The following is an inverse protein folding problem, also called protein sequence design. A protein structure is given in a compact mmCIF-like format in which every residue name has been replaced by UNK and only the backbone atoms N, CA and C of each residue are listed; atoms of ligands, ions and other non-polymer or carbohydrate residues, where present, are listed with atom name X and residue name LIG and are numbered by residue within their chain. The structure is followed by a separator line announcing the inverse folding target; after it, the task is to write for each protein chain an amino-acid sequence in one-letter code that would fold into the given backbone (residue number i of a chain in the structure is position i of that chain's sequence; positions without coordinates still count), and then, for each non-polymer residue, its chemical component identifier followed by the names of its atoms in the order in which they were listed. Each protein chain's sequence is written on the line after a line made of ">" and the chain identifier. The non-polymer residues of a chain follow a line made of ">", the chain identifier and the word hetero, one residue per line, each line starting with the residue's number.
data_IF_697814919204
#
_entry.id   IF_697814919204
#
_cell.length_a   1.000
_cell.length_b   1.000
_cell.length_c   1.000
_cell.angle_alpha   90.00
_cell.angle_beta   90.00
_cell.angle_gamma   90.00
#
_symmetry.space_group_name_H-M   'P 1'
#
loop_
_entity.id
_entity.type
_entity.pdbx_description
1 polymer ?
#
# COMPACT_ATOMS: atom_id res chain seq x y z
N UNK A 1 8.62 50.55 50.90
CA UNK A 1 8.75 50.56 49.70
C UNK A 1 8.50 48.70 49.22
N UNK A 2 7.28 48.80 48.74
CA UNK A 2 7.14 47.70 48.19
C UNK A 2 7.90 47.55 46.73
N UNK A 3 8.32 46.15 46.81
CA UNK A 3 8.65 44.94 45.45
C UNK A 3 8.16 43.84 45.72
N UNK A 4 7.76 43.40 44.83
CA UNK A 4 6.62 42.27 45.09
C UNK A 4 7.78 40.83 44.23
N UNK A 5 7.52 39.79 44.53
CA UNK A 5 7.78 38.37 44.25
C UNK A 5 6.35 37.89 43.06
N UNK A 6 6.88 37.68 42.21
CA UNK A 6 5.85 37.02 41.64
C UNK A 6 6.72 35.13 40.88
N UNK A 7 6.33 34.36 41.31
CA UNK A 7 5.98 33.36 40.78
C UNK A 7 4.73 32.72 40.08
N UNK A 8 4.58 31.80 38.80
CA UNK A 8 3.26 32.04 38.36
C UNK A 8 2.39 30.12 39.43
N UNK A 9 1.62 30.56 39.45
CA UNK A 9 0.84 29.22 39.87
C UNK A 9 0.11 28.56 38.72
N UNK A 10 0.09 27.27 39.34
CA UNK A 10 -0.75 26.47 38.54
C UNK A 10 -1.91 26.01 38.80
N UNK A 11 -3.80 26.60 38.27
CA UNK A 11 -4.22 26.13 38.20
C UNK A 11 -4.40 24.73 38.14
N UNK A 12 -4.80 23.59 38.71
CA UNK A 12 -5.35 22.39 38.87
C UNK A 12 -6.98 22.48 38.41
N UNK A 13 -7.49 22.02 37.27
CA UNK A 13 -9.32 21.61 37.50
C UNK A 13 -9.43 20.54 37.45
N UNK A 14 -9.60 19.29 38.20
CA UNK A 14 -9.92 18.63 38.12
C UNK A 14 -11.32 18.44 38.35
N UNK A 15 -12.29 18.19 37.50
CA UNK A 15 -14.20 18.07 37.40
C UNK A 15 -14.08 16.21 37.27
N UNK A 16 -14.57 16.18 38.81
CA UNK A 16 -15.19 15.25 39.09
C UNK A 16 -16.20 14.54 38.49
N UNK A 17 -16.31 13.39 37.71
CA UNK A 17 -17.79 13.34 37.14
C UNK A 17 -18.48 12.06 37.81
N UNK A 18 -20.08 11.56 38.57
CA UNK A 18 -20.59 10.72 39.11
C UNK A 18 -20.41 9.97 38.32
N UNK A 19 -20.48 8.39 39.09
CA UNK A 19 -20.66 7.16 39.05
C UNK A 19 -22.03 6.74 38.46
N UNK A 20 -22.41 6.44 37.45
CA UNK A 20 -23.89 6.15 36.92
C UNK A 20 -23.86 4.78 36.26
N UNK A 21 -23.79 3.61 37.50
CA UNK A 21 -24.00 2.44 36.87
C UNK A 21 -25.25 1.87 36.31
N UNK A 22 -25.46 1.88 35.25
CA UNK A 22 -26.50 1.23 34.76
C UNK A 22 -26.63 -0.06 34.04
N UNK A 23 -27.09 -0.88 35.15
CA UNK A 23 -27.43 -2.33 34.61
C UNK A 23 -28.48 -2.40 33.93
N UNK A 24 -28.35 -2.75 32.64
CA UNK A 24 -29.66 -3.43 31.92
C UNK A 24 -29.27 -4.96 31.83
N UNK A 25 -30.42 -5.68 32.60
CA UNK A 25 -30.95 -7.44 32.63
C UNK A 25 -31.10 -7.80 31.19
N UNK A 26 -30.07 -8.68 30.32
CA UNK A 26 -30.47 -9.65 29.75
C UNK A 26 -31.55 -9.66 29.21
N UNK A 27 -32.16 -10.33 27.81
CA UNK A 27 -32.94 -11.36 27.46
C UNK A 27 -32.09 -12.15 25.91
N UNK A 28 -32.72 -13.25 26.45
CA UNK A 28 -32.78 -14.69 25.78
C UNK A 28 -32.26 -14.74 24.37
N UNK A 29 -31.58 -16.09 24.88
CA UNK A 29 -31.06 -16.79 23.53
C UNK A 29 -32.48 -17.45 22.88
N UNK A 30 -32.00 -17.59 21.39
CA UNK A 30 -32.35 -18.66 20.55
C UNK A 30 -32.33 -18.67 19.02
N UNK A 31 -31.85 -19.86 18.75
CA UNK A 31 -32.06 -20.67 17.30
C UNK A 31 -30.94 -20.21 16.13
N UNK A 32 -29.80 -21.56 16.54
CA UNK A 32 -29.16 -21.95 15.49
C UNK A 32 -29.72 -21.38 13.98
N UNK A 33 -28.80 -21.24 13.00
CA UNK A 33 -28.84 -21.50 11.54
C UNK A 33 -27.64 -21.47 10.90
N UNK A 34 -26.88 -22.24 10.63
CA UNK A 34 -25.53 -21.49 9.72
C UNK A 34 -25.98 -21.92 7.85
N UNK A 35 -25.42 -20.53 7.66
CA UNK A 35 -25.33 -20.37 6.46
C UNK A 35 -24.13 -20.50 5.76
N UNK A 36 -23.73 -21.51 5.18
CA UNK A 36 -22.08 -21.74 4.39
C UNK A 36 -22.03 -20.76 3.49
N UNK A 37 -21.20 -19.42 3.35
CA UNK A 37 -21.00 -19.02 2.15
C UNK A 37 -19.18 -19.14 1.62
N UNK A 38 -19.43 -19.79 0.75
CA UNK A 38 -18.13 -20.79 0.06
C UNK A 38 -17.39 -19.16 -0.16
N UNK A 39 -16.54 -18.30 0.20
CA UNK A 39 -15.68 -17.74 -0.30
C UNK A 39 -14.74 -17.81 -1.38
N UNK A 40 -15.68 -17.31 -2.49
CA UNK A 40 -15.23 -17.36 -3.87
C UNK A 40 -13.56 -16.84 -4.12
N UNK A 41 -12.40 -17.07 -4.41
CA UNK A 41 -11.13 -17.05 -5.17
C UNK A 41 -10.80 -15.77 -5.97
N UNK A 42 -10.80 -14.79 -4.88
CA UNK A 42 -10.72 -13.50 -5.51
C UNK A 42 -9.05 -13.03 -6.44
N UNK A 43 -9.21 -13.61 -7.73
CA UNK A 43 -8.15 -13.41 -8.21
C UNK A 43 -7.50 -11.74 -8.14
N UNK A 44 -6.22 -12.22 -7.66
CA UNK A 44 -4.96 -11.10 -7.59
C UNK A 44 -4.75 -10.64 -8.95
N UNK A 45 -4.58 -9.18 -9.32
CA UNK A 45 -3.75 -8.49 -10.22
C UNK A 45 -2.15 -8.28 -9.70
N UNK A 46 -1.53 -8.60 -10.35
CA UNK A 46 -0.15 -8.97 -10.18
C UNK A 46 0.43 -6.99 -11.01
N UNK A 47 0.59 -6.25 -10.32
CA UNK A 47 1.42 -4.96 -10.95
C UNK A 47 2.71 -5.20 -10.73
N UNK A 48 3.98 -6.13 -11.62
CA UNK A 48 5.02 -5.30 -11.82
C UNK A 48 5.77 -4.36 -11.34
N UNK A 49 6.52 -4.45 -10.63
CA UNK A 49 7.56 -3.06 -10.52
C UNK A 49 8.14 -3.08 -11.75
N UNK A 50 8.66 -1.55 -12.07
CA UNK A 50 9.76 -1.13 -13.04
C UNK A 50 10.94 -1.40 -12.87
N UNK A 51 11.27 -2.61 -13.09
CA UNK A 51 12.95 -2.77 -13.93
C UNK A 51 13.52 -1.53 -14.33
N UNK A 52 14.28 -1.07 -13.73
CA UNK A 52 15.16 -0.48 -14.87
C UNK A 52 16.67 -1.37 -14.61
N UNK A 53 16.43 -1.91 -15.71
CA UNK A 53 17.71 -3.09 -16.21
C UNK A 53 18.58 -1.75 -16.51
N UNK A 54 19.33 -1.21 -16.36
CA UNK A 54 20.99 -0.73 -16.32
C UNK A 54 21.55 -2.23 -16.58
N UNK A 55 21.82 -3.15 -18.15
CA UNK A 55 23.12 -3.63 -18.66
C UNK A 55 24.37 -3.02 -18.16
N UNK A 56 24.96 -3.62 -17.28
CA UNK A 56 26.82 -2.86 -17.09
C UNK A 56 27.72 -3.05 -18.54
N UNK A 57 27.78 -1.81 -18.86
CA UNK A 57 28.74 -2.75 -20.37
C UNK A 57 30.26 -3.00 -19.73
N UNK A 58 30.52 -3.78 -20.58
CA UNK A 58 32.05 -4.66 -20.11
C UNK A 58 32.70 -4.47 -19.48
N UNK A 59 33.64 -4.70 -18.43
CA UNK A 59 35.12 -4.74 -18.08
C UNK A 59 35.72 -5.25 -19.53
N UNK A 60 36.65 -4.20 -19.50
CA UNK A 60 37.94 -4.20 -20.45
C UNK A 60 38.81 -4.32 -19.60
N UNK A 61 40.27 -4.71 -19.45
CA UNK A 61 41.00 -5.59 -19.08
C UNK A 61 42.25 -3.98 -18.38
N UNK A 62 42.77 -4.41 -17.22
CA UNK A 62 43.97 -4.50 -16.75
C UNK A 62 45.17 -3.28 -16.76
N UNK A 63 45.29 -2.75 -15.80
CA UNK A 63 46.14 -1.00 -15.60
C UNK A 63 46.87 -0.97 -14.95
N UNK A 64 48.25 -1.57 -14.06
CA UNK A 64 48.92 -1.12 -12.77
C UNK A 64 48.46 -0.49 -11.95
N UNK A 65 48.59 -0.53 -10.51
CA UNK A 65 48.89 0.31 -9.22
C UNK A 65 50.31 1.53 -9.12
N UNK A 66 50.01 2.55 -9.11
CA UNK A 66 50.87 3.02 -7.93
C UNK A 66 50.31 4.20 -7.39
N UNK A 67 50.21 4.22 -5.83
CA UNK A 67 49.53 5.50 -5.10
C UNK A 67 51.16 6.47 -4.68
N UNK A 68 50.85 7.47 -3.95
CA UNK A 68 50.24 8.50 -3.63
C UNK A 68 51.03 10.10 -4.08
N UNK A 69 50.18 10.96 -3.15
CA UNK A 69 50.35 12.04 -2.39
C UNK A 69 50.10 13.45 -3.31
N UNK A 70 48.80 14.16 -2.08
CA UNK A 70 49.11 15.86 -1.94
C UNK A 70 48.73 16.67 -2.65
N UNK A 71 47.19 17.46 -2.64
CA UNK A 71 47.36 18.80 -2.52
C UNK A 71 46.23 19.70 -3.31
N UNK A 72 45.33 20.40 -2.50
CA UNK A 72 44.20 21.54 -2.76
C UNK A 72 44.49 22.47 -3.28
N UNK A 73 43.69 23.18 -4.45
CA UNK A 73 43.74 24.56 -4.32
C UNK A 73 42.57 24.55 -5.54
N UNK A 74 41.66 25.13 -5.43
CA UNK A 74 40.38 26.25 -5.42
C UNK A 74 39.86 26.51 -6.95
N UNK A 75 38.53 27.20 -6.90
CA UNK A 75 38.13 27.65 -8.36
C UNK A 75 38.42 29.01 -9.19
N UNK A 76 37.84 29.04 -10.50
CA UNK A 76 37.44 29.91 -11.03
C UNK A 76 36.61 29.81 -12.02
N UNK A 77 35.50 30.79 -12.63
CA UNK A 77 34.28 30.78 -13.59
C UNK A 77 34.41 30.95 -15.13
N UNK A 78 33.77 30.37 -16.07
CA UNK A 78 33.60 30.92 -17.22
C UNK A 78 32.31 30.66 -17.77
N UNK A 79 32.03 31.98 -18.18
CA UNK A 79 30.80 32.27 -18.66
C UNK A 79 30.16 31.51 -19.99
N UNK A 80 28.82 31.92 -19.93
CA UNK A 80 27.49 31.52 -21.06
C UNK A 80 28.05 31.55 -22.57
N UNK A 81 28.01 30.72 -23.43
CA UNK A 81 26.91 30.84 -24.80
C UNK A 81 25.73 30.02 -25.15
N UNK A 82 24.82 31.01 -25.45
CA UNK A 82 23.43 30.84 -25.88
C UNK A 82 23.89 30.40 -27.60
N UNK A 83 23.47 29.37 -28.11
CA UNK A 83 23.02 28.57 -29.59
C UNK A 83 21.78 28.22 -29.46
N UNK A 84 20.75 29.34 -30.17
CA UNK A 84 19.33 28.35 -30.71
C UNK A 84 19.69 28.09 -31.76
N UNK A 85 19.41 26.71 -32.07
CA UNK A 85 19.60 26.07 -32.92
C UNK A 85 18.33 25.42 -33.22
N UNK A 86 17.61 26.24 -33.97
CA UNK A 86 15.80 25.37 -34.63
C UNK A 86 16.94 24.41 -35.68
N UNK A 87 16.00 22.99 -35.46
CA UNK A 87 15.86 22.44 -36.64
C UNK A 87 14.76 21.36 -36.14
N UNK A 88 13.74 21.62 -37.08
CA UNK A 88 12.94 20.51 -37.47
C UNK A 88 13.60 19.35 -38.07
N UNK A 89 12.57 18.05 -37.31
CA UNK A 89 12.89 16.74 -38.01
C UNK A 89 11.34 15.81 -38.07
N UNK A 90 10.92 16.27 -39.20
CA UNK A 90 10.02 15.21 -40.08
C UNK A 90 9.89 14.04 -39.29
N UNK A 91 8.82 13.39 -39.18
CA UNK A 91 8.27 12.23 -38.79
C UNK A 91 8.79 11.14 -40.18
N UNK A 92 8.88 10.05 -39.85
CA UNK A 92 9.20 9.11 -41.09
C UNK A 92 8.98 7.71 -40.45
N UNK A 93 7.75 7.65 -41.27
CA UNK A 93 7.05 5.98 -41.00
C UNK A 93 7.86 4.90 -41.21
N UNK A 94 7.26 3.99 -40.54
CA UNK A 94 7.14 2.28 -40.86
C UNK A 94 8.36 1.79 -40.74
N UNK A 95 8.92 0.76 -39.72
CA UNK A 95 8.75 -0.44 -40.33
C UNK A 95 8.75 -1.84 -39.14
N UNK A 96 7.85 -2.45 -39.51
CA UNK A 96 7.88 -3.91 -38.38
C UNK A 96 9.06 -4.38 -37.49
N UNK A 97 8.91 -4.49 -36.48
CA UNK A 97 9.77 -5.50 -35.78
C UNK A 97 8.74 -6.04 -34.91
N UNK A 98 8.39 -7.61 -35.84
CA UNK A 98 8.18 -8.61 -34.79
C UNK A 98 9.60 -9.16 -33.60
N UNK A 99 9.41 -8.70 -32.49
CA UNK A 99 9.76 -9.42 -31.58
C UNK A 99 9.73 -10.46 -30.98
N UNK A 100 9.80 -11.64 -30.93
CA UNK A 100 10.19 -12.53 -30.20
C UNK A 100 10.60 -12.51 -28.75
N UNK A 101 9.90 -11.94 -27.84
CA UNK A 101 10.37 -12.09 -26.48
C UNK A 101 10.49 -13.37 -26.18
N UNK A 102 11.30 -13.71 -26.28
CA UNK A 102 11.53 -15.38 -25.06
C UNK A 102 11.03 -14.65 -23.36
N UNK A 103 9.84 -15.26 -22.90
CA UNK A 103 9.51 -15.13 -21.92
C UNK A 103 10.02 -15.46 -21.19
N UNK A 104 10.73 -14.76 -20.13
CA UNK A 104 11.59 -15.08 -18.47
C UNK A 104 10.71 -15.93 -17.89
N UNK A 105 11.27 -17.57 -17.89
CA UNK A 105 10.38 -18.29 -17.30
C UNK A 105 10.26 -17.68 -15.76
N UNK A 106 9.81 -17.28 -15.30
CA UNK A 106 9.14 -16.87 -14.21
C UNK A 106 8.66 -18.62 -13.57
N UNK A 107 9.49 -19.16 -12.90
CA UNK A 107 9.23 -20.06 -12.19
C UNK A 107 7.73 -19.88 -11.16
N UNK A 108 6.45 -20.14 -12.55
CA UNK A 108 5.72 -20.15 -11.16
C UNK A 108 5.46 -20.93 -10.00
N UNK A 109 5.27 -20.20 -9.05
CA UNK A 109 5.17 -21.18 -7.70
C UNK A 109 4.23 -22.24 -7.45
N UNK A 110 4.42 -23.45 -8.54
CA UNK A 110 3.80 -24.46 -7.91
C UNK A 110 3.57 -24.76 -6.61
N UNK A 111 2.10 -24.57 -6.20
CA UNK A 111 2.01 -25.03 -4.56
C UNK A 111 2.54 -26.73 -4.65
N UNK A 112 3.31 -26.95 -4.38
CA UNK A 112 3.98 -28.19 -4.24
C UNK A 112 3.92 -28.63 -2.86
N UNK A 113 3.00 -28.52 -2.01
CA UNK A 113 2.96 -29.42 -0.61
C UNK A 113 3.99 -30.33 -0.59
N UNK A 114 5.20 -29.10 0.22
CA UNK A 114 6.00 -29.39 0.78
C UNK A 114 5.93 -29.21 2.59
N UNK A 115 6.11 -30.19 3.25
CA UNK A 115 6.04 -30.50 4.65
C UNK A 115 5.74 -29.66 5.90
N UNK A 116 4.45 -29.21 5.87
CA UNK A 116 4.06 -28.51 6.42
C UNK A 116 4.44 -27.36 8.25
N UNK A 117 5.82 -26.83 8.01
CA UNK A 117 6.09 -26.03 8.91
C UNK A 117 5.18 -25.13 9.44
N UNK A 118 4.99 -25.45 10.54
CA UNK A 118 3.73 -24.68 11.05
C UNK A 118 3.63 -23.46 11.13
N UNK A 119 2.81 -22.83 10.72
CA UNK A 119 2.93 -20.96 11.01
C UNK A 119 3.23 -20.31 11.66
N UNK A 120 4.50 -19.23 11.52
CA UNK A 120 4.12 -18.12 12.36
C UNK A 120 3.54 -18.04 13.56
N UNK A 121 2.04 -18.13 12.92
CA UNK A 121 1.01 -17.99 14.16
C UNK A 121 1.03 -19.52 15.08
N UNK A 122 0.73 -20.49 14.81
CA UNK A 122 0.63 -21.52 15.15
C UNK A 122 1.70 -21.99 15.96
N UNK A 123 3.16 -21.98 15.97
CA UNK A 123 4.01 -21.95 17.09
C UNK A 123 3.72 -20.65 17.91
N UNK A 124 3.37 -19.69 17.83
CA UNK A 124 2.91 -18.70 18.76
C UNK A 124 1.37 -19.43 19.67
N UNK A 125 0.86 -19.82 18.58
CA UNK A 125 -0.49 -20.06 19.94
C UNK A 125 -0.16 -21.54 20.68
N UNK A 126 0.63 -22.39 19.97
CA UNK A 126 1.06 -23.48 20.95
C UNK A 126 1.87 -22.96 21.89
N UNK A 127 2.72 -21.98 21.85
CA UNK A 127 3.35 -21.34 23.08
C UNK A 127 2.21 -20.84 24.04
N UNK A 128 1.52 -20.58 23.78
CA UNK A 128 0.27 -19.97 24.96
C UNK A 128 -0.34 -21.15 25.12
N UNK A 129 -0.70 -21.98 24.57
CA UNK A 129 -1.27 -23.38 24.89
C UNK A 129 -0.61 -24.13 26.30
N UNK A 130 0.93 -23.85 25.85
CA UNK A 130 1.72 -24.78 27.17
C UNK A 130 1.91 -23.76 28.52
N UNK A 131 1.53 -22.08 28.27
CA UNK A 131 1.63 -21.50 29.08
C UNK A 131 -0.05 -21.55 30.10
N UNK A 132 -1.07 -22.48 29.74
CA UNK A 132 -2.20 -22.45 30.17
C UNK A 132 -3.25 -21.84 29.19
N UNK A 133 -2.93 -21.08 28.54
CA UNK A 133 -4.05 -20.55 27.93
C UNK A 133 -5.48 -21.33 27.19
N UNK A 134 -6.36 -21.10 27.20
CA UNK A 134 -7.44 -22.25 26.57
C UNK A 134 -7.44 -21.64 25.15
N UNK A 135 -7.74 -22.68 24.45
CA UNK A 135 -7.63 -22.16 22.93
C UNK A 135 -8.41 -21.40 21.57
N UNK A 136 -9.33 -20.85 22.45
CA UNK A 136 -9.97 -19.51 22.00
C UNK A 136 -9.15 -18.21 22.31
N UNK A 137 -8.71 -18.34 23.67
CA UNK A 137 -7.49 -17.06 24.24
C UNK A 137 -6.40 -17.12 23.29
N UNK A 138 -6.15 -18.44 22.95
CA UNK A 138 -4.25 -18.42 22.27
C UNK A 138 -4.48 -18.13 20.73
N UNK A 139 -6.10 -18.64 20.40
CA UNK A 139 -6.14 -17.98 18.94
C UNK A 139 -6.50 -16.61 18.62
N UNK A 140 -7.10 -15.81 19.80
CA UNK A 140 -7.66 -14.62 19.79
C UNK A 140 -5.88 -13.46 19.84
N UNK A 141 -5.39 -14.08 21.01
CA UNK A 141 -3.79 -13.67 21.23
C UNK A 141 -3.09 -13.43 19.92
N UNK A 142 -2.74 -14.44 19.85
CA UNK A 142 -2.31 -14.57 18.70
C UNK A 142 -2.37 -14.16 16.66
N UNK A 143 -3.66 -13.67 17.17
CA UNK A 143 -4.26 -12.53 15.66
C UNK A 143 -4.66 -11.66 16.36
N UNK A 144 -4.24 -10.68 17.34
CA UNK A 144 -4.28 -9.29 17.55
C UNK A 144 -3.32 -8.62 16.25
N UNK A 145 -2.48 -9.31 15.28
CA UNK A 145 -2.54 -8.00 14.64
C UNK A 145 -2.95 -8.24 13.34
N UNK A 146 -3.17 -7.03 12.53
CA UNK A 146 -4.01 -6.96 11.44
C UNK A 146 -3.30 -8.13 10.66
N UNK A 147 -4.30 -8.63 9.66
CA UNK A 147 -4.12 -9.91 8.89
C UNK A 147 -2.83 -8.96 7.71
N UNK A 148 -2.97 -8.32 7.47
CA UNK A 148 -1.45 -7.64 6.46
C UNK A 148 -0.07 -8.09 7.30
N UNK A 149 -0.05 -7.53 8.48
CA UNK A 149 1.16 -7.84 9.39
C UNK A 149 1.34 -9.32 9.25
N UNK A 150 0.34 -9.93 9.93
CA UNK A 150 0.28 -10.72 9.97
C UNK A 150 0.80 -11.77 9.21
N UNK A 151 0.55 -11.63 7.52
CA UNK A 151 0.92 -12.22 6.48
C UNK A 151 2.69 -11.64 6.37
N UNK A 152 3.48 -10.38 6.54
CA UNK A 152 4.33 -10.29 6.36
C UNK A 152 5.56 -11.04 6.84
N UNK A 153 4.86 -10.69 8.91
CA UNK A 153 5.58 -11.31 9.58
C UNK A 153 5.40 -12.81 9.43
N UNK A 154 4.60 -13.81 8.96
CA UNK A 154 4.60 -15.42 8.31
C UNK A 154 5.61 -15.27 7.56
N UNK A 155 5.65 -14.51 6.60
CA UNK A 155 6.74 -15.12 4.87
C UNK A 155 7.99 -14.28 5.54
N UNK A 156 8.26 -13.60 6.35
CA UNK A 156 9.78 -13.48 6.69
C UNK A 156 10.08 -14.45 7.77
N UNK A 157 9.63 -14.81 8.97
CA UNK A 157 9.32 -15.90 9.45
C UNK A 157 10.00 -17.13 8.64
N UNK A 158 8.96 -17.79 7.74
CA UNK A 158 9.18 -18.62 7.00
C UNK A 158 10.52 -18.77 6.24
N UNK A 159 11.46 -17.96 6.07
CA UNK A 159 12.63 -17.60 4.65
C UNK A 159 13.53 -17.49 6.18
N UNK A 160 13.29 -17.38 7.89
CA UNK A 160 14.37 -16.93 8.87
C UNK A 160 14.56 -18.76 9.44
N UNK A 161 13.46 -19.53 9.22
CA UNK A 161 13.33 -20.92 9.41
C UNK A 161 13.69 -21.67 8.51
N UNK A 162 13.48 -21.73 7.48
CA UNK A 162 14.28 -22.30 6.27
C UNK A 162 16.16 -22.05 6.55
N UNK A 163 16.43 -20.70 7.13
CA UNK A 163 18.43 -20.15 7.26
C UNK A 163 18.49 -21.17 8.41
N UNK A 164 17.42 -21.41 9.22
CA UNK A 164 17.56 -21.85 10.70
C UNK A 164 18.26 -23.41 10.44
N UNK A 165 17.46 -24.19 9.59
CA UNK A 165 17.20 -25.58 8.88
C UNK A 165 18.67 -25.56 8.43
N UNK A 166 19.11 -24.91 7.28
CA UNK A 166 20.37 -25.09 6.55
C UNK A 166 21.49 -25.11 7.73
N UNK A 167 21.41 -24.13 8.81
CA UNK A 167 22.12 -24.30 9.87
C UNK A 167 22.29 -25.13 10.99
N UNK A 168 21.47 -25.68 10.98
CA UNK A 168 21.17 -26.54 12.20
C UNK A 168 20.82 -26.42 13.08
N UNK A 169 19.92 -24.79 13.66
CA UNK A 169 19.33 -24.08 14.22
C UNK A 169 18.03 -24.35 14.45
N UNK A 170 17.90 -24.41 16.18
CA UNK A 170 16.35 -24.31 16.70
C UNK A 170 16.10 -22.79 16.34
N UNK A 171 15.04 -22.25 15.72
CA UNK A 171 14.72 -20.51 15.87
C UNK A 171 14.13 -20.20 16.50
N UNK A 172 13.77 -20.66 17.73
CA UNK A 172 13.27 -20.21 18.85
C UNK A 172 14.30 -20.04 19.61
N UNK A 173 15.33 -20.80 19.82
CA UNK A 173 16.72 -21.03 20.65
C UNK A 173 17.61 -20.14 20.36
N UNK A 174 17.59 -19.31 18.98
CA UNK A 174 18.25 -18.71 18.48
C UNK A 174 19.40 -17.87 19.16
N UNK A 175 20.91 -17.75 18.94
CA UNK A 175 21.63 -16.81 19.67
C UNK A 175 21.89 -15.28 19.06
N UNK A 176 22.28 -14.35 19.65
CA UNK A 176 22.71 -12.77 19.10
C UNK A 176 23.55 -13.26 17.92
N UNK A 177 24.62 -13.64 18.08
CA UNK A 177 25.88 -14.49 17.11
C UNK A 177 25.38 -14.76 15.98
N UNK A 178 24.37 -15.76 15.78
CA UNK A 178 23.45 -15.90 14.78
C UNK A 178 22.84 -15.46 14.08
N UNK A 179 22.10 -14.85 14.94
CA UNK A 179 21.26 -13.88 14.46
C UNK A 179 21.40 -12.54 13.75
N UNK A 180 23.03 -11.97 13.63
CA UNK A 180 23.74 -11.42 13.29
C UNK A 180 24.30 -11.72 11.96
N UNK A 181 24.91 -13.15 11.90
CA UNK A 181 25.16 -14.22 10.81
C UNK A 181 24.08 -14.01 9.71
N UNK A 182 22.96 -14.41 10.00
CA UNK A 182 21.56 -14.66 9.63
C UNK A 182 21.50 -12.32 8.97
N UNK A 183 21.06 -11.85 9.26
CA UNK A 183 21.58 -10.89 8.89
C UNK A 183 22.38 -10.27 7.76
N UNK A 184 23.58 -10.36 7.99
CA UNK A 184 24.74 -11.06 7.34
C UNK A 184 24.40 -11.73 5.98
N UNK A 185 23.76 -12.57 6.29
CA UNK A 185 22.74 -13.55 4.65
C UNK A 185 22.04 -12.83 4.24
N UNK A 186 21.15 -12.29 4.74
CA UNK A 186 20.46 -11.21 4.24
C UNK A 186 20.76 -10.05 3.60
N UNK A 187 22.16 -9.42 3.99
CA UNK A 187 23.01 -8.35 3.73
C UNK A 187 23.38 -8.51 2.07
N UNK A 188 24.39 -9.52 2.31
CA UNK A 188 25.37 -10.15 1.00
C UNK A 188 24.81 -10.32 0.42
N UNK A 189 24.02 -12.06 0.62
CA UNK A 189 23.94 -13.53 -0.22
C UNK A 189 22.66 -12.93 -0.83
N UNK A 190 21.22 -12.05 0.00
CA UNK A 190 19.92 -12.06 -0.23
C UNK A 190 20.25 -10.66 -0.85
N UNK A 191 21.37 -9.55 -0.84
CA UNK A 191 21.60 -8.62 -1.39
C UNK A 191 20.23 -7.61 -0.67
N UNK A 192 19.67 -7.74 0.18
CA UNK A 192 18.27 -6.90 0.47
C UNK A 192 18.90 -5.56 1.25
N UNK A 193 17.99 -5.01 1.04
CA UNK A 193 18.01 -3.02 1.54
C UNK A 193 17.50 -3.18 2.95
N UNK A 194 18.46 -1.93 3.85
CA UNK A 194 18.39 -1.98 5.25
C UNK A 194 17.24 -2.35 5.70
N UNK A 195 16.46 -1.24 5.12
CA UNK A 195 15.06 -1.08 6.13
C UNK A 195 14.15 -2.61 5.99
N UNK A 196 14.37 -3.59 4.51
CA UNK A 196 13.72 -4.52 4.13
C UNK A 196 14.25 -5.88 5.59
N UNK A 197 15.59 -5.33 5.86
CA UNK A 197 16.36 -6.50 6.76
C UNK A 197 15.90 -6.06 8.14
N UNK A 198 15.35 -4.58 8.93
CA UNK A 198 14.71 -3.79 9.96
C UNK A 198 13.55 -4.54 9.77
N UNK A 199 12.65 -4.73 8.66
CA UNK A 199 11.53 -5.56 8.96
C UNK A 199 11.50 -7.14 9.27
N UNK A 200 12.70 -7.66 9.26
CA UNK A 200 12.59 -9.30 9.41
C UNK A 200 12.98 -9.10 10.77
N UNK A 201 14.15 -8.19 11.59
CA UNK A 201 14.56 -8.25 12.61
C UNK A 201 13.32 -7.54 13.74
N UNK A 202 12.29 -6.96 13.48
CA UNK A 202 11.01 -6.72 13.77
C UNK A 202 10.04 -7.98 13.81
N UNK A 203 9.84 -8.94 12.56
CA UNK A 203 9.26 -10.09 12.99
C UNK A 203 9.16 -11.10 14.03
N UNK A 204 11.17 -11.41 13.63
CA UNK A 204 11.54 -12.39 14.29
C UNK A 204 11.74 -11.62 16.07
N UNK A 205 12.04 -10.29 16.53
CA UNK A 205 11.65 -10.09 17.93
C UNK A 205 10.81 -9.99 18.51
N UNK A 206 9.37 -10.08 17.71
CA UNK A 206 8.36 -10.11 17.96
C UNK A 206 7.76 -11.28 18.17
N UNK A 207 8.51 -12.52 17.48
CA UNK A 207 8.24 -13.70 17.80
C UNK A 207 8.77 -14.19 19.01
N UNK A 208 9.87 -13.88 19.14
CA UNK A 208 10.50 -14.44 20.16
C UNK A 208 9.58 -13.83 21.17
N UNK A 209 9.51 -12.79 21.81
CA UNK A 209 8.84 -12.03 23.17
C UNK A 209 7.85 -12.88 23.46
N UNK A 210 7.07 -13.52 22.37
CA UNK A 210 6.65 -15.05 22.70
C UNK A 210 6.79 -16.36 23.81
N UNK A 211 7.85 -16.16 23.41
CA UNK A 211 9.38 -17.30 24.27
C UNK A 211 9.85 -16.73 24.98
N UNK A 212 9.83 -15.78 25.77
CA UNK A 212 10.43 -15.01 27.02
C UNK A 212 11.23 -14.28 26.55
N UNK A 213 11.89 -14.24 25.55
CA UNK A 213 13.45 -13.30 25.20
C UNK A 213 12.49 -11.91 25.04
N UNK A 214 14.28 -11.43 25.58
CA UNK A 214 13.78 -9.76 25.53
C UNK A 214 13.60 -9.22 23.89
N UNK A 215 14.02 -7.80 23.98
CA UNK A 215 13.30 -7.15 22.59
C UNK A 215 15.20 -7.43 21.73
N UNK A 216 14.55 -8.18 20.92
CA UNK A 216 16.44 -8.51 20.27
C UNK A 216 17.30 -7.14 19.71
N UNK A 217 16.02 -6.08 19.50
CA UNK A 217 16.09 -4.60 19.01
C UNK A 217 17.10 -4.00 19.88
N UNK A 218 17.36 -4.40 20.95
CA UNK A 218 18.06 -3.14 22.38
C UNK A 218 19.30 -3.77 22.58
N UNK A 219 20.25 -4.99 21.77
CA UNK A 219 20.88 -5.17 21.80
C UNK A 219 22.04 -4.35 21.27
N UNK A 220 23.10 -3.97 21.71
CA UNK A 220 24.23 -2.82 21.34
C UNK A 220 24.43 -3.37 19.71
N UNK A 221 25.15 -4.46 20.06
CA UNK A 221 25.72 -5.24 18.77
C UNK A 221 25.31 -5.41 17.38
N UNK A 222 24.04 -5.48 17.37
CA UNK A 222 22.59 -5.22 16.51
C UNK A 222 22.60 -4.44 16.20
N UNK A 223 22.61 -3.01 16.93
CA UNK A 223 22.23 -1.54 16.62
C UNK A 223 23.17 -1.23 15.58
N UNK A 224 24.63 -1.59 16.44
CA UNK A 224 25.97 -1.16 15.27
C UNK A 224 25.86 -1.90 13.95
N UNK A 225 25.42 -3.36 14.20
CA UNK A 225 25.24 -4.05 12.88
C UNK A 225 24.52 -3.53 12.04
N UNK A 226 23.14 -3.07 12.28
CA UNK A 226 22.27 -2.29 11.25
C UNK A 226 22.75 -0.60 10.92
N UNK A 227 23.36 -0.09 12.22
CA UNK A 227 24.14 1.37 11.06
C UNK A 227 24.98 1.46 10.61
N UNK A 228 25.70 0.01 10.27
CA UNK A 228 26.27 -0.56 9.74
C UNK A 228 25.95 -0.34 8.22
N UNK A 229 24.60 -1.18 8.01
CA UNK A 229 23.99 -1.68 7.15
C UNK A 229 23.83 -0.39 6.24
N UNK A 230 22.87 0.75 7.02
CA UNK A 230 22.96 2.10 7.00
C UNK A 230 23.55 2.49 6.38
N UNK A 231 24.79 2.88 6.23
CA UNK A 231 26.32 3.60 6.04
C UNK A 231 26.24 3.12 4.63
N UNK A 232 26.43 1.64 4.51
CA UNK A 232 27.04 0.74 3.06
C UNK A 232 25.98 0.81 2.27
N UNK A 233 24.94 0.69 2.58
CA UNK A 233 23.46 0.75 1.34
C UNK A 233 22.51 2.19 1.84
N UNK A 234 23.28 3.04 1.58
CA UNK A 234 22.16 4.69 1.98
C UNK A 234 20.98 4.61 1.13
N UNK A 235 19.81 5.13 1.78
CA UNK A 235 18.25 4.80 1.10
C UNK A 235 18.52 6.19 -0.32
N UNK A 236 19.07 5.67 -1.03
CA UNK A 236 18.81 6.66 -2.62
C UNK A 236 17.60 6.85 -2.89
N UNK A 237 17.37 7.95 -2.84
CA UNK A 237 15.71 8.34 -2.56
C UNK A 237 15.88 8.59 -4.44
N UNK A 238 14.75 7.40 -4.96
CA UNK A 238 14.25 7.70 -6.51
C UNK A 238 13.84 9.10 -6.35
N UNK A 239 14.09 10.32 -7.07
CA UNK A 239 13.63 10.97 -7.78
C UNK A 239 12.63 10.22 -8.91
N UNK A 240 11.50 9.66 -8.34
CA UNK A 240 10.66 9.26 -9.36
C UNK A 240 10.29 10.48 -10.41
N UNK A 241 10.39 10.12 -11.65
CA UNK A 241 9.75 11.01 -12.82
C UNK A 241 8.70 11.81 -12.10
N UNK A 242 9.24 13.40 -12.16
CA UNK A 242 8.53 14.32 -11.85
C UNK A 242 7.03 14.08 -12.72
N UNK A 243 6.16 13.92 -12.14
CA UNK A 243 4.94 13.51 -12.97
C UNK A 243 4.36 15.24 -12.78
N UNK A 244 3.92 15.84 -13.94
CA UNK A 244 2.98 16.89 -13.67
C UNK A 244 1.60 17.15 -13.42
N UNK A 245 1.21 17.10 -12.55
CA UNK A 245 -0.18 17.01 -12.08
C UNK A 245 -1.53 17.99 -13.29
N UNK A 246 -0.63 18.71 -13.82
CA UNK A 246 -1.28 19.75 -14.86
C UNK A 246 -1.55 19.12 -16.30
N UNK A 247 -0.16 18.71 -16.69
CA UNK A 247 0.06 17.80 -17.67
C UNK A 247 -1.15 16.66 -17.35
N UNK A 248 -1.44 15.90 -16.71
CA UNK A 248 -2.00 14.47 -16.31
C UNK A 248 -3.75 15.01 -16.23
N UNK A 249 -3.56 16.29 -15.52
CA UNK A 249 -5.65 16.89 -16.13
C UNK A 249 -5.45 17.51 -17.37
N UNK A 250 -4.86 18.00 -18.13
CA UNK A 250 -4.90 18.43 -19.74
C UNK A 250 -5.07 17.14 -20.17
N UNK A 251 -4.24 16.02 -20.32
CA UNK A 251 -4.54 14.30 -20.67
C UNK A 251 -5.87 14.19 -20.33
N UNK A 252 -6.48 14.28 -19.39
CA UNK A 252 -7.79 13.73 -19.00
C UNK A 252 -9.28 15.03 -19.90
N UNK A 253 -8.76 15.84 -19.95
CA UNK A 253 -9.66 16.73 -21.27
C UNK A 253 -9.65 16.23 -21.95
N UNK A 254 -8.83 15.33 -22.66
CA UNK A 254 -8.93 14.79 -24.14
C UNK A 254 -9.07 13.06 -24.32
N UNK A 255 -9.11 12.96 -25.67
CA UNK A 255 -9.36 11.68 -25.86
C UNK A 255 -8.09 10.69 -25.31
N UNK A 256 -8.27 9.92 -25.30
CA UNK A 256 -9.43 8.81 -25.10
C UNK A 256 -10.39 9.05 -23.37
N UNK A 257 -10.31 10.02 -22.78
CA UNK A 257 -10.56 9.66 -21.69
C UNK A 257 -12.26 10.75 -21.85
N UNK A 258 -12.06 11.21 -22.79
CA UNK A 258 -13.05 12.42 -23.56
C UNK A 258 -13.19 12.40 -24.88
N UNK A 259 -14.89 12.55 -25.44
CA UNK A 259 -16.01 12.67 -24.51
C UNK A 259 -16.64 11.51 -23.54
N UNK A 260 -16.82 11.13 -22.35
CA UNK A 260 -17.33 9.92 -21.15
C UNK A 260 -18.03 9.23 -21.99
N UNK A 261 -19.12 10.12 -22.75
CA UNK A 261 -19.92 9.19 -23.04
C UNK A 261 -19.57 7.55 -24.28
N UNK A 262 -18.88 8.09 -25.25
CA UNK A 262 -18.04 7.07 -26.21
C UNK A 262 -16.37 6.66 -25.65
N UNK A 263 -15.83 6.89 -24.60
CA UNK A 263 -14.79 6.71 -23.69
C UNK A 263 -15.22 4.89 -23.63
N UNK A 264 -14.32 4.14 -23.55
CA UNK A 264 -14.27 2.61 -23.06
C UNK A 264 -14.35 2.88 -21.69
N UNK A 265 -14.70 1.45 -21.11
CA UNK A 265 -15.50 1.51 -19.60
C UNK A 265 -13.68 1.38 -18.69
N UNK A 266 -12.67 1.45 -19.77
CA UNK A 266 -11.47 0.90 -19.29
C UNK A 266 -10.90 2.96 -18.71
N UNK A 267 -11.24 3.62 -19.70
CA UNK A 267 -10.40 4.73 -19.69
C UNK A 267 -11.57 5.92 -18.78
N UNK A 268 -13.05 5.51 -18.74
CA UNK A 268 -13.86 6.45 -17.69
C UNK A 268 -13.19 5.81 -16.46
N UNK A 269 -13.22 4.43 -16.20
CA UNK A 269 -12.64 4.11 -15.14
C UNK A 269 -11.30 4.75 -14.51
N UNK A 270 -10.12 4.58 -15.54
CA UNK A 270 -9.02 5.68 -15.26
C UNK A 270 -9.34 6.89 -14.37
N UNK A 271 -9.86 7.69 -15.58
CA UNK A 271 -10.79 9.16 -15.18
C UNK A 271 -11.25 9.13 -13.90
N UNK A 272 -12.59 8.60 -13.57
CA UNK A 272 -12.95 8.06 -12.61
C UNK A 272 -11.78 8.20 -11.36
N UNK A 273 -11.54 7.23 -11.34
CA UNK A 273 -10.67 6.80 -10.23
C UNK A 273 -9.24 7.97 -9.71
N UNK A 274 -8.65 8.24 -10.75
CA UNK A 274 -7.81 9.30 -10.84
C UNK A 274 -8.32 10.82 -10.28
N UNK A 275 -9.54 10.67 -10.39
CA UNK A 275 -10.43 12.29 -10.07
C UNK A 275 -11.00 12.04 -8.41
N UNK A 276 -11.47 10.90 -8.38
CA UNK A 276 -11.73 10.67 -7.22
C UNK A 276 -10.93 10.75 -5.89
N UNK A 277 -9.33 10.09 -6.33
CA UNK A 277 -8.71 10.05 -5.55
C UNK A 277 -7.81 11.12 -5.16
N UNK A 278 -7.99 12.26 -6.41
CA UNK A 278 -7.54 13.48 -5.78
C UNK A 278 -8.52 14.19 -5.23
N UNK A 279 -9.54 14.26 -5.45
CA UNK A 279 -10.68 15.16 -4.85
C UNK A 279 -10.80 14.73 -3.13
N UNK A 280 -10.57 13.67 -2.85
CA UNK A 280 -10.79 12.50 -1.96
C UNK A 280 -9.63 12.49 -0.71
N UNK A 281 -8.32 12.76 -1.45
CA UNK A 281 -7.27 12.50 -0.31
C UNK A 281 -7.00 11.23 0.13
N UNK A 282 -7.35 10.49 0.00
CA UNK A 282 -7.47 9.27 0.31
C UNK A 282 -6.70 7.92 0.08
N UNK A 283 -5.89 6.96 0.73
CA UNK A 283 -5.44 6.33 0.39
C UNK A 283 -5.78 4.88 -0.34
N UNK A 284 -5.10 4.30 -0.96
CA UNK A 284 -5.91 3.32 -2.45
C UNK A 284 -6.66 2.14 -1.71
N UNK A 285 -6.11 1.35 -0.73
CA UNK A 285 -7.06 0.80 0.15
C UNK A 285 -8.20 1.27 0.48
N UNK A 286 -8.60 2.76 0.83
CA UNK A 286 -9.81 3.48 1.26
C UNK A 286 -10.58 3.71 -0.11
N UNK A 287 -10.25 3.94 -1.48
CA UNK A 287 -10.86 4.12 -2.24
C UNK A 287 -11.52 3.13 -2.96
N UNK A 288 -10.20 1.56 -2.64
CA UNK A 288 -11.32 0.36 -3.14
C UNK A 288 -12.31 -0.29 -2.21
N UNK A 289 -12.10 0.31 -1.03
CA UNK A 289 -13.53 0.12 0.03
C UNK A 289 -14.16 1.22 0.30
N UNK A 290 -14.87 2.04 -1.06
CA UNK A 290 -16.18 3.02 -1.38
C UNK A 290 -16.87 1.70 -1.36
N UNK A 291 -18.33 1.95 -1.09
CA UNK A 291 -19.64 1.41 -1.59
C UNK A 291 -20.50 2.41 -1.94
N UNK A 292 -21.12 2.11 -2.68
CA UNK A 292 -22.57 2.45 -3.40
C UNK A 292 -23.66 2.12 -2.22
N UNK A 293 -23.57 1.37 -1.37
CA UNK A 293 -24.67 0.82 -0.47
C UNK A 293 -25.50 2.15 -0.03
N UNK A 294 -26.75 2.39 -0.09
CA UNK A 294 -26.78 3.99 0.35
C UNK A 294 -27.03 3.97 1.85
N UNK A 295 -26.46 3.84 2.41
CA UNK A 295 -25.85 4.01 3.83
C UNK A 295 -24.44 4.73 3.76
N UNK A 296 -23.92 4.24 2.75
CA UNK A 296 -22.34 4.81 2.42
C UNK A 296 -22.17 5.73 1.25
N UNK A 297 -23.39 6.11 0.18
CA UNK A 297 -23.25 6.79 -0.64
C UNK A 297 -23.99 7.73 -1.15
N UNK A 298 -24.13 9.03 -1.79
CA UNK A 298 -25.11 9.72 -1.95
C UNK A 298 -24.64 10.48 -3.25
N UNK A 299 -25.04 10.45 -4.44
CA UNK A 299 -24.99 11.12 -5.63
C UNK A 299 -26.24 12.08 -5.62
N UNK A 300 -25.47 13.51 -5.81
CA UNK A 300 -26.38 14.35 -6.37
C UNK A 300 -26.03 15.23 -7.42
N UNK A 301 -26.81 16.34 -8.21
CA UNK A 301 -25.86 17.15 -8.98
C UNK A 301 -24.96 17.94 -8.29
N UNK A 302 -24.92 18.50 -6.80
CA UNK A 302 -23.83 19.57 -6.85
C UNK A 302 -23.48 18.76 -5.87
N UNK A 303 -23.18 17.45 -5.38
CA UNK A 303 -22.30 16.83 -4.65
C UNK A 303 -22.37 15.58 -4.81
N UNK A 304 -20.99 14.54 -4.30
CA UNK A 304 -21.05 13.41 -3.83
C UNK A 304 -20.54 13.55 -2.32
N UNK A 305 -20.77 12.12 -1.97
CA UNK A 305 -20.89 12.25 -0.21
C UNK A 305 -20.38 9.94 -0.01
N UNK A 306 -19.30 9.96 0.32
CA UNK A 306 -18.48 8.50 0.18
C UNK A 306 -18.11 8.11 2.04
N UNK A 307 -18.48 6.98 1.74
CA UNK A 307 -18.14 6.15 2.74
C UNK A 307 -17.68 4.79 2.60
N UNK A 308 -16.72 4.52 3.49
CA UNK A 308 -15.97 2.82 3.06
C UNK A 308 -16.88 1.84 3.53
N UNK A 309 -17.10 0.85 2.82
CA UNK A 309 -18.11 -0.07 3.49
C UNK A 309 -17.72 -0.84 4.48
N UNK A 310 -18.93 -1.02 5.81
CA UNK A 310 -19.44 -1.42 6.49
C UNK A 310 -18.37 -2.35 7.02
N UNK A 311 -17.32 -2.30 7.99
CA UNK A 311 -16.33 -3.60 8.60
C UNK A 311 -15.08 -3.65 7.87
N UNK A 312 -14.68 -2.32 6.97
CA UNK A 312 -13.14 -1.78 6.37
C UNK A 312 -12.70 -0.69 7.29
N UNK A 313 -11.76 -0.85 7.80
CA UNK A 313 -10.52 -0.49 8.82
C UNK A 313 -9.68 0.38 8.12
N UNK A 314 -9.65 1.51 8.10
CA UNK A 314 -8.74 2.66 7.41
C UNK A 314 -7.01 2.26 8.32
N UNK A 315 -6.32 2.25 7.87
CA UNK A 315 -4.84 2.19 8.31
C UNK A 315 -4.73 2.81 9.60
N UNK A 316 -5.11 3.51 9.62
CA UNK A 316 -5.05 4.62 10.58
C UNK A 316 -6.00 5.35 11.46
N UNK A 317 -6.94 4.53 11.40
CA UNK A 317 -8.19 4.74 11.44
C UNK A 317 -7.93 4.05 12.94
N UNK A 318 -8.76 4.48 13.98
CA UNK A 318 -8.85 3.88 15.56
C UNK A 318 -10.54 2.61 15.57
N UNK A 319 -10.19 1.91 15.92
CA UNK A 319 -11.46 0.72 16.09
C UNK A 319 -13.11 1.14 16.30
N UNK A 320 -12.67 2.52 17.33
CA UNK A 320 -13.96 2.67 18.02
C UNK A 320 -14.30 3.72 17.41
N UNK A 321 -13.79 4.40 16.22
CA UNK A 321 -14.08 5.44 15.75
C UNK A 321 -14.58 5.35 14.50
N UNK A 322 -16.04 5.92 13.96
CA UNK A 322 -16.46 6.02 13.15
C UNK A 322 -15.76 6.18 11.75
N UNK A 323 -15.43 6.36 10.49
CA UNK A 323 -15.49 6.76 9.62
C UNK A 323 -16.06 7.79 9.45
N UNK A 324 -15.24 9.28 8.78
CA UNK A 324 -16.02 10.64 8.56
C UNK A 324 -16.74 10.37 7.32
N UNK A 325 -17.53 10.80 6.71
CA UNK A 325 -17.90 10.85 5.31
C UNK A 325 -17.28 11.69 4.81
N UNK A 326 -16.88 11.09 3.57
CA UNK A 326 -16.17 12.40 2.24
C UNK A 326 -17.58 12.90 1.49
N UNK A 327 -17.26 14.28 1.60
CA UNK A 327 -17.90 14.87 0.78
C UNK A 327 -17.24 15.65 -0.62
N UNK A 328 -17.45 15.59 -1.72
CA UNK A 328 -17.08 16.00 -2.79
C UNK A 328 -18.11 17.20 -3.47
N UNK A 329 -17.87 18.53 -4.09
CA UNK A 329 -18.54 19.29 -4.58
C UNK A 329 -18.45 19.06 -5.94
N UNK A 330 -19.03 19.37 -6.44
CA UNK A 330 -19.19 19.48 -8.23
C UNK A 330 -18.66 20.37 -8.73
N UNK A 331 -17.68 20.16 -9.64
CA UNK A 331 -17.37 21.22 -10.12
C UNK A 331 -17.76 21.99 -11.19
N UNK A 332 -18.89 21.46 -11.90
CA UNK A 332 -19.97 21.90 -13.19
C UNK A 332 -20.12 22.77 -13.04
N UNK A 333 -20.28 23.77 -12.14
CA UNK A 333 -20.87 25.07 -11.82
C UNK A 333 -19.57 26.38 -12.34
N UNK A 334 -18.33 25.85 -12.18
CA UNK A 334 -17.44 26.94 -12.23
C UNK A 334 -17.12 27.43 -13.77
N UNK A 335 -16.82 26.16 -14.42
CA UNK A 335 -15.77 26.75 -15.44
C UNK A 335 -16.16 25.58 -16.58
N UNK A 336 -16.18 25.36 -18.02
CA UNK A 336 -16.36 24.35 -19.03
C UNK A 336 -15.00 23.32 -18.50
N UNK A 337 -14.05 23.96 -18.07
CA UNK A 337 -12.66 22.94 -18.37
C UNK A 337 -12.53 22.24 -17.07
N UNK A 338 -12.86 22.67 -15.72
CA UNK A 338 -13.54 22.18 -14.36
C UNK A 338 -14.71 21.53 -14.32
N UNK A 339 -15.79 21.85 -15.53
CA UNK A 339 -16.72 20.78 -15.40
C UNK A 339 -16.40 19.10 -16.23
N UNK A 340 -15.48 19.62 -17.36
CA UNK A 340 -14.98 18.17 -17.58
C UNK A 340 -13.73 17.27 -16.65
N UNK A 341 -13.05 17.86 -15.64
CA UNK A 341 -12.66 17.51 -14.55
C UNK A 341 -13.46 16.74 -13.33
N UNK A 342 -15.18 17.35 -13.45
CA UNK A 342 -15.80 17.22 -12.11
C UNK A 342 -15.85 15.56 -11.71
N UNK A 343 -15.13 15.27 -10.92
CA UNK A 343 -14.96 13.72 -9.69
C UNK A 343 -16.66 13.23 -9.97
N UNK A 344 -17.06 14.13 -9.41
CA UNK A 344 -19.16 14.09 -9.77
C UNK A 344 -19.64 13.67 -10.78
N UNK A 345 -18.92 14.23 -11.81
CA UNK A 345 -19.41 14.40 -12.80
C UNK A 345 -19.14 12.35 -13.40
N UNK A 346 -17.48 12.41 -13.37
CA UNK A 346 -16.85 11.02 -13.67
C UNK A 346 -17.66 9.74 -13.32
N UNK A 347 -17.95 10.25 -11.66
CA UNK A 347 -18.67 8.91 -10.87
C UNK A 347 -19.88 8.64 -11.40
N UNK A 348 -21.07 9.99 -12.21
CA UNK A 348 -22.37 9.55 -12.93
C UNK A 348 -21.91 8.51 -13.91
N UNK A 349 -20.86 8.42 -14.33
CA UNK A 349 -20.94 8.11 -16.12
C UNK A 349 -20.27 6.71 -15.93
N UNK A 350 -19.36 6.68 -14.65
CA UNK A 350 -18.69 5.63 -14.57
C UNK A 350 -19.97 4.30 -14.25
N UNK A 351 -20.95 4.70 -12.94
CA UNK A 351 -22.02 4.12 -12.46
C UNK A 351 -23.03 3.68 -13.58
N UNK A 352 -23.15 4.41 -14.76
CA UNK A 352 -23.82 4.49 -15.54
C UNK A 352 -23.53 3.49 -16.69
N UNK A 353 -22.13 3.32 -16.74
CA UNK A 353 -21.71 2.32 -17.64
C UNK A 353 -21.40 0.83 -16.95
N UNK A 354 -21.33 0.87 -15.30
CA UNK A 354 -21.46 0.05 -14.65
C UNK A 354 -22.61 -0.95 -14.33
N UNK A 355 -24.11 0.15 -14.28
CA UNK A 355 -24.90 -0.20 -13.51
C UNK A 355 -24.71 -1.92 -13.54
N UNK A 356 -25.31 -2.89 -14.90
CA UNK A 356 -25.52 -4.40 -14.74
C UNK A 356 -24.82 -4.77 -14.42
N UNK A 357 -23.20 -4.69 -14.13
CA UNK A 357 -22.33 -5.29 -12.82
C UNK A 357 -22.67 -5.08 -11.36
N UNK A 358 -22.96 -4.40 -11.00
CA UNK A 358 -23.41 -3.71 -9.62
C UNK A 358 -24.56 -4.87 -8.97
N UNK A 359 -24.65 -5.89 -9.71
CA UNK A 359 -25.81 -6.65 -9.07
C UNK A 359 -25.26 -7.30 -8.20
N UNK A 360 -24.20 -7.80 -7.90
CA UNK A 360 -23.45 -9.11 -6.77
C UNK A 360 -22.56 -8.15 -6.10
N UNK A 361 -22.08 -6.68 -5.90
CA UNK A 361 -21.07 -6.03 -5.33
C UNK A 361 -21.11 -4.68 -4.99
N UNK A 362 -21.25 -4.29 -3.63
CA UNK A 362 -21.64 -3.02 -3.06
C UNK A 362 -20.53 -2.28 -3.35
N UNK A 363 -19.71 -2.12 -4.01
CA UNK A 363 -18.00 -1.45 -3.67
C UNK A 363 -18.71 -0.70 -5.76
N UNK A 364 -17.84 0.49 -5.14
CA UNK A 364 -17.42 1.30 -5.86
C UNK A 364 -16.90 0.91 -7.14
N UNK A 365 -15.43 0.80 -7.07
CA UNK A 365 -14.80 0.34 -8.26
C UNK A 365 -14.90 -1.15 -8.34
N UNK A 366 -15.18 -1.20 -9.80
CA UNK A 366 -15.34 -2.96 -10.17
C UNK A 366 -13.93 -3.30 -10.86
N UNK A 367 -13.45 -4.70 -11.20
CA UNK A 367 -12.35 -5.44 -11.45
C UNK A 367 -12.53 -5.05 -13.19
N UNK A 368 -11.76 -4.84 -13.65
CA UNK A 368 -11.78 -4.37 -15.03
C UNK A 368 -11.61 -6.11 -15.72
N UNK A 369 -11.30 -6.97 -15.41
CA UNK A 369 -11.27 -8.32 -15.94
C UNK A 369 -12.51 -8.98 -15.32
N UNK A 370 -13.26 -9.17 -16.42
CA UNK A 370 -14.78 -10.19 -15.96
C UNK A 370 -15.41 -9.88 -17.85
N UNK A 371 -15.38 -10.72 -18.84
CA UNK A 371 -16.23 -10.79 -19.42
C UNK A 371 -17.30 -10.03 -20.55
N UNK A 372 -17.23 -10.58 -21.84
CA UNK A 372 -18.69 -9.90 -22.36
C UNK A 372 -18.68 -8.84 -23.34
N UNK A 373 -18.88 -9.51 -24.28
CA UNK A 373 -18.90 -7.97 -25.63
C UNK A 373 -20.60 -7.89 -25.44
N UNK A 374 -20.70 -5.58 -25.62
CA UNK A 374 -21.61 -5.65 -25.34
C UNK A 374 -21.79 -4.54 -26.38
N UNK A 375 -22.39 -5.24 -27.53
CA UNK A 375 -22.39 -3.97 -28.74
C UNK A 375 -23.51 -3.20 -28.44
N UNK A 376 -23.06 -1.72 -28.51
CA UNK A 376 -24.96 -0.66 -29.05
C UNK A 376 -25.21 -0.16 -27.79
N UNK A 377 -25.15 1.38 -27.90
CA UNK A 377 -25.96 2.01 -27.59
C UNK A 377 -27.29 2.04 -27.07
N UNK A 378 -27.70 1.99 -26.22
CA UNK A 378 -29.40 2.40 -25.70
C UNK A 378 -29.14 4.01 -26.26
N UNK A 379 -30.68 4.51 -27.47
CA UNK A 379 -30.55 5.21 -27.62
C UNK A 379 -31.08 6.43 -26.21
N UNK A 380 -30.60 7.13 -26.63
CA UNK A 380 -31.12 8.88 -25.40
C UNK A 380 -32.03 9.02 -25.28
N UNK A 381 -33.29 9.44 -24.65
CA UNK A 381 -34.47 10.11 -24.92
C UNK A 381 -34.02 11.55 -24.49
N UNK A 382 -34.52 12.33 -25.47
CA UNK A 382 -34.44 13.84 -24.68
C UNK A 382 -35.76 13.85 -24.08
N UNK A 383 -35.68 14.36 -22.98
CA UNK A 383 -36.73 15.16 -22.17
C UNK A 383 -36.51 16.14 -21.33
N UNK A 384 -36.81 17.17 -22.09
CA UNK A 384 -36.84 18.56 -21.41
C UNK A 384 -36.46 19.54 -20.11
N UNK A 385 -35.52 19.98 -20.53
CA UNK A 385 -35.42 21.31 -19.62
C UNK A 385 -36.19 22.42 -20.29
N UNK A 386 -37.28 22.78 -19.84
CA UNK A 386 -37.62 24.30 -19.48
C UNK A 386 -37.48 24.98 -18.46
#
# INVERSE_FOLDING_TARGET
>A
MVTTSHRPIRNSVESQAPNVCLSLSGFSSMGSRRDNFELERSVRLCVSPVCSNSKGIGKGEVGKVQDPTSSTLVAEPSLDSSVVGSSLRFFKSSTDWTDNAQAASHERFSQQSHDLQPSRLALVRDRLRDESFSGTSAKRIAGAKRRSTSRVYDAKWHIFTQWCQQENIVPTKISIQRLADFFNFLFDVKSLRPSTISGYRSSISNTLKHFGRNDISTHVALTDLFQFYNRERPVVRSLTPQWSLALVLDSLTKAPYEPLRSASLKFVTLKTVFLLALASARRVSEIHAFSIDPQCFRLTADHLILLTEPGFLAKNQLPHKAPHPIKIKSLSNFDQDSAVLCPVRAVKFYLDATKVRHTACNRLFLSLKGGGVAHRNPQFHDGLLK
#
